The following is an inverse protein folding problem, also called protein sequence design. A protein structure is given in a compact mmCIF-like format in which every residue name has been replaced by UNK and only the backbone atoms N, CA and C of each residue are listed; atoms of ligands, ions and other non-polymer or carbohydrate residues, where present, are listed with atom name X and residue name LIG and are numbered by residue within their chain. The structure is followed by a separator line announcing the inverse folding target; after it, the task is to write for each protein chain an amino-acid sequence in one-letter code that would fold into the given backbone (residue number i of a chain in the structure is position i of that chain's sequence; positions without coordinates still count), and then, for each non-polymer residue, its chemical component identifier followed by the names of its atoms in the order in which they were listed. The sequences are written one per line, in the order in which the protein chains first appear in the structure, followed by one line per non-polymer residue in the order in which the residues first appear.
data_IF_884800724575
#
_entry.id   IF_884800724575
#
_cell.length_a   1.000
_cell.length_b   1.000
_cell.length_c   1.000
_cell.angle_alpha   90.00
_cell.angle_beta   90.00
_cell.angle_gamma   90.00
#
_symmetry.space_group_name_H-M   'P 1'
#
loop_
_entity.id
_entity.type
_entity.pdbx_description
1 polymer ?
#
# COMPACT_ATOMS: atom_id res chain seq x y z
N UNK A 1 -37.23 -22.36 18.23
CA UNK A 1 -36.30 -22.44 18.04
C UNK A 1 -36.24 -21.14 17.86
N UNK A 2 -35.03 -19.93 18.41
CA UNK A 2 -35.18 -18.59 18.03
C UNK A 2 -34.08 -18.33 16.92
N UNK A 3 -34.21 -17.53 15.74
CA UNK A 3 -33.11 -17.39 14.27
C UNK A 3 -31.91 -16.69 14.91
N UNK A 4 -31.22 -17.00 14.86
CA UNK A 4 -29.79 -16.48 15.37
C UNK A 4 -29.57 -15.54 14.25
N UNK A 5 -29.49 -14.05 14.59
CA UNK A 5 -29.00 -12.98 13.97
C UNK A 5 -27.43 -12.85 13.46
N UNK A 6 -27.33 -12.46 12.16
CA UNK A 6 -25.52 -12.29 11.71
C UNK A 6 -24.78 -11.13 12.22
N UNK A 7 -24.20 -11.29 13.56
CA UNK A 7 -23.66 -10.38 13.52
C UNK A 7 -22.71 -9.56 13.21
N UNK A 8 -22.67 -8.72 12.59
CA UNK A 8 -21.74 -8.06 11.50
C UNK A 8 -20.04 -7.60 12.79
N UNK A 9 -19.42 -7.65 11.92
CA UNK A 9 -18.06 -7.37 11.93
C UNK A 9 -17.81 -5.80 11.90
N UNK A 10 -18.13 -5.57 13.00
CA UNK A 10 -18.01 -3.67 13.10
C UNK A 10 -16.18 -2.95 12.94
N UNK A 11 -15.89 -2.92 11.49
CA UNK A 11 -14.42 -2.78 12.41
C UNK A 11 -14.52 -1.06 12.60
N UNK A 12 -14.07 -1.04 14.01
CA UNK A 12 -13.47 -0.05 14.37
C UNK A 12 -12.25 1.05 13.59
N UNK A 13 -12.92 1.94 13.28
CA UNK A 13 -11.98 2.85 12.39
C UNK A 13 -11.13 3.47 13.67
N UNK A 14 -9.94 3.81 13.73
CA UNK A 14 -9.34 4.42 14.99
C UNK A 14 -9.80 5.76 14.78
N UNK A 15 -10.10 7.30 15.55
CA UNK A 15 -10.35 8.19 15.39
C UNK A 15 -9.17 8.74 14.04
N UNK A 16 -9.24 9.46 13.06
CA UNK A 16 -8.75 10.19 11.91
C UNK A 16 -7.82 10.94 13.11
N UNK A 17 -6.62 10.71 12.69
CA UNK A 17 -5.20 12.15 12.88
C UNK A 17 -4.66 12.42 11.67
N UNK A 18 -5.92 13.31 11.06
CA UNK A 18 -5.70 13.85 9.34
C UNK A 18 -4.47 14.51 9.79
N UNK A 19 -3.55 13.80 8.43
CA UNK A 19 -2.48 13.82 8.15
C UNK A 19 -2.71 13.83 6.52
N UNK A 20 -2.65 15.67 6.02
CA UNK A 20 -2.72 15.62 4.63
C UNK A 20 -1.30 14.88 3.56
N UNK A 21 -1.70 13.97 3.09
CA UNK A 21 -0.65 13.70 1.90
C UNK A 21 -1.71 14.16 0.72
N UNK A 22 -0.48 15.34 -0.36
CA UNK A 22 -0.70 15.40 -1.46
C UNK A 22 -1.53 14.76 -2.24
N UNK A 23 -2.48 15.68 -3.12
CA UNK A 23 -3.57 14.74 -3.79
C UNK A 23 -2.52 14.16 -5.12
N UNK A 24 -1.27 13.94 -5.52
CA UNK A 24 -1.17 13.23 -6.67
C UNK A 24 -0.21 12.31 -6.35
N UNK A 25 -0.68 11.51 -5.80
CA UNK A 25 -0.36 9.97 -5.90
C UNK A 25 -1.01 9.00 -6.70
N UNK A 26 -0.91 9.60 -7.81
CA UNK A 26 -1.69 8.12 -9.16
C UNK A 26 -1.22 6.78 -8.87
N UNK A 27 -2.12 6.47 -8.34
CA UNK A 27 -2.32 4.52 -8.55
C UNK A 27 -2.28 4.18 -9.96
N UNK A 28 -1.32 3.29 -9.98
CA UNK A 28 -1.30 2.56 -11.34
C UNK A 28 -2.40 1.82 -10.83
N UNK A 29 -3.59 1.97 -11.81
CA UNK A 29 -4.70 0.94 -11.77
C UNK A 29 -4.20 -0.24 -12.24
N UNK A 30 -4.13 -1.00 -11.37
CA UNK A 30 -3.72 -2.43 -10.99
C UNK A 30 -5.00 -3.13 -12.03
N UNK A 31 -4.91 -2.84 -13.02
CA UNK A 31 -5.78 -4.02 -14.03
C UNK A 31 -6.55 -5.25 -13.70
N UNK A 32 -7.67 -5.24 -12.86
CA UNK A 32 -7.94 -6.62 -12.43
C UNK A 32 -8.63 -7.56 -13.76
N UNK A 33 -7.62 -9.05 -13.55
CA UNK A 33 -8.42 -9.31 -14.93
C UNK A 33 -9.63 -9.94 -15.12
N UNK A 34 -10.62 -9.11 -16.09
CA UNK A 34 -11.75 -9.58 -15.90
C UNK A 34 -11.55 -10.75 -16.67
N UNK A 35 -12.12 -12.00 -15.65
CA UNK A 35 -12.85 -12.73 -15.89
C UNK A 35 -13.93 -12.80 -16.43
N UNK A 36 -13.74 -13.16 -17.86
CA UNK A 36 -14.90 -13.69 -18.87
C UNK A 36 -16.06 -14.15 -18.08
N UNK A 37 -17.13 -13.16 -17.67
CA UNK A 37 -18.32 -13.64 -17.43
C UNK A 37 -19.26 -14.86 -18.44
N UNK A 38 -18.81 -14.56 -19.93
CA UNK A 38 -19.47 -14.96 -21.04
C UNK A 38 -19.51 -16.32 -21.59
N UNK A 39 -18.44 -17.34 -21.01
CA UNK A 39 -18.89 -18.81 -21.23
C UNK A 39 -19.41 -19.24 -20.16
N UNK A 40 -20.64 -18.77 -19.37
CA UNK A 40 -21.42 -19.93 -19.16
C UNK A 40 -22.59 -20.30 -19.53
N UNK A 41 -23.18 -19.82 -20.96
CA UNK A 41 -24.24 -20.03 -21.39
C UNK A 41 -23.51 -20.81 -22.72
N UNK A 42 -21.81 -20.78 -23.44
CA UNK A 42 -21.46 -21.52 -24.46
C UNK A 42 -21.09 -22.80 -24.61
N UNK A 43 -20.75 -23.51 -23.92
CA UNK A 43 -20.64 -25.28 -23.71
C UNK A 43 -21.84 -26.15 -22.56
N UNK A 44 -22.68 -26.26 -23.40
CA UNK A 44 -23.71 -27.00 -22.49
C UNK A 44 -22.85 -28.37 -22.94
N UNK A 45 -21.90 -29.60 -22.45
CA UNK A 45 -21.60 -30.79 -23.06
C UNK A 45 -23.10 -31.38 -23.30
N UNK A 46 -22.94 -31.93 -24.00
CA UNK A 46 -23.88 -33.04 -25.14
C UNK A 46 -24.16 -33.90 -24.11
N UNK A 47 -25.09 -33.94 -23.01
CA UNK A 47 -25.71 -34.54 -22.08
C UNK A 47 -26.35 -35.72 -22.90
N UNK A 48 -25.94 -36.49 -23.06
CA UNK A 48 -26.52 -37.70 -23.64
C UNK A 48 -27.60 -37.83 -21.77
N UNK A 49 -28.82 -37.65 -22.09
CA UNK A 49 -29.56 -38.00 -21.59
C UNK A 49 -29.99 -39.75 -22.22
N UNK A 50 -29.88 -40.24 -21.45
CA UNK A 50 -30.47 -41.66 -21.80
C UNK A 50 -32.11 -41.32 -22.16
N UNK A 51 -32.18 -41.21 -23.53
CA UNK A 51 -33.50 -41.31 -24.30
C UNK A 51 -34.43 -42.15 -23.48
N UNK A 52 -35.61 -41.91 -22.53
CA UNK A 52 -36.50 -42.92 -22.50
C UNK A 52 -37.31 -43.34 -23.86
N UNK A 53 -35.83 -44.27 -24.75
CA UNK A 53 -37.34 -45.09 -25.79
C UNK A 53 -37.94 -46.02 -24.84
N UNK A 54 -39.50 -46.18 -25.01
CA UNK A 54 -40.18 -46.60 -24.62
C UNK A 54 -40.13 -48.20 -25.36
N UNK A 55 -39.40 -48.68 -25.15
CA UNK A 55 -39.66 -50.56 -25.30
C UNK A 55 -39.73 -51.14 -24.06
N UNK A 56 -40.78 -51.59 -24.01
CA UNK A 56 -42.03 -52.72 -23.14
C UNK A 56 -40.93 -53.86 -23.25
N UNK A 57 -40.31 -54.12 -21.81
CA UNK A 57 -40.71 -55.39 -21.44
C UNK A 57 -40.58 -55.20 -19.58
N UNK A 58 -41.77 -56.33 -19.05
CA UNK A 58 -41.85 -56.20 -18.06
C UNK A 58 -40.60 -56.63 -16.93
N UNK A 59 -39.67 -56.19 -16.17
CA UNK A 59 -39.63 -55.68 -15.01
C UNK A 59 -38.76 -54.62 -14.71
N UNK A 60 -39.19 -53.54 -15.24
CA UNK A 60 -38.57 -52.04 -15.36
C UNK A 60 -38.10 -51.14 -13.73
N UNK A 61 -39.45 -51.49 -13.23
CA UNK A 61 -39.39 -50.79 -12.12
C UNK A 61 -37.53 -50.30 -11.48
N UNK A 62 -36.90 -51.31 -11.27
CA UNK A 62 -35.85 -51.77 -10.08
C UNK A 62 -34.39 -51.16 -11.19
N UNK A 63 -34.98 -51.28 -12.68
CA UNK A 63 -33.73 -50.33 -13.39
C UNK A 63 -33.72 -48.49 -13.11
N UNK A 64 -35.13 -48.22 -12.93
CA UNK A 64 -35.46 -46.61 -12.93
C UNK A 64 -34.85 -46.73 -11.80
N UNK A 65 -35.17 -46.96 -10.33
CA UNK A 65 -35.24 -47.09 -9.62
C UNK A 65 -33.55 -46.75 -9.11
N UNK A 66 -32.22 -47.48 -9.31
CA UNK A 66 -30.96 -47.53 -9.54
C UNK A 66 -30.63 -46.44 -10.46
N UNK A 67 -30.72 -46.06 -11.23
CA UNK A 67 -30.80 -44.60 -11.97
C UNK A 67 -31.18 -43.49 -11.19
N UNK A 68 -32.04 -43.47 -10.48
CA UNK A 68 -32.31 -42.25 -9.70
C UNK A 68 -31.27 -41.86 -8.57
N UNK A 69 -30.90 -43.63 -7.81
CA UNK A 69 -30.12 -43.32 -6.76
C UNK A 69 -28.49 -43.34 -7.13
N UNK A 70 -28.31 -43.39 -8.24
CA UNK A 70 -27.26 -42.78 -8.67
C UNK A 70 -27.15 -41.09 -8.89
N UNK A 71 -28.00 -40.83 -9.63
CA UNK A 71 -28.25 -39.12 -9.63
C UNK A 71 -27.99 -38.79 -8.39
N UNK A 72 -28.81 -39.09 -7.56
CA UNK A 72 -28.70 -38.44 -6.22
C UNK A 72 -27.20 -38.86 -5.60
N UNK A 73 -26.73 -39.95 -5.38
CA UNK A 73 -25.69 -40.07 -5.28
C UNK A 73 -24.75 -39.07 -5.92
N UNK A 74 -24.04 -38.78 -7.10
CA UNK A 74 -23.63 -37.87 -8.14
C UNK A 74 -24.31 -36.34 -7.52
N UNK A 75 -25.44 -35.98 -7.29
CA UNK A 75 -25.88 -34.48 -6.60
C UNK A 75 -25.10 -34.58 -5.24
N UNK A 76 -25.60 -35.32 -4.78
CA UNK A 76 -24.94 -34.96 -3.15
C UNK A 76 -23.38 -35.19 -3.30
N UNK A 77 -22.09 -36.14 -3.95
CA UNK A 77 -21.07 -35.61 -3.70
C UNK A 77 -20.62 -34.09 -4.73
N UNK A 78 -21.55 -33.99 -5.41
CA UNK A 78 -21.06 -32.44 -5.88
C UNK A 78 -21.57 -31.17 -5.23
N UNK A 79 -22.71 -31.36 -3.83
CA UNK A 79 -23.06 -30.39 -3.36
C UNK A 79 -21.79 -30.80 -2.03
N UNK A 80 -21.60 -31.66 -1.45
CA UNK A 80 -20.01 -31.80 -0.51
C UNK A 80 -18.71 -31.07 -1.84
N UNK A 81 -18.03 -31.36 -2.42
CA UNK A 81 -17.43 -31.02 -3.41
C UNK A 81 -17.45 -29.08 -3.50
N UNK A 82 -18.41 -29.09 -3.97
CA UNK A 82 -19.06 -27.38 -3.77
C UNK A 82 -19.00 -26.48 -2.64
N UNK A 83 -19.49 -27.81 -1.46
CA UNK A 83 -19.44 -27.29 -0.28
C UNK A 83 -18.18 -26.22 -0.37
N UNK A 84 -17.16 -27.92 0.07
CA UNK A 84 -15.72 -27.69 0.09
C UNK A 84 -14.92 -26.60 -0.70
N UNK A 85 -15.18 -26.50 -2.28
CA UNK A 85 -14.73 -25.38 -2.75
C UNK A 85 -14.99 -23.95 -2.54
N UNK A 86 -16.18 -24.12 -1.92
CA UNK A 86 -16.56 -22.37 -1.78
C UNK A 86 -15.54 -22.06 -0.20
N UNK A 87 -15.66 -22.95 0.81
CA UNK A 87 -14.79 -23.09 1.71
C UNK A 87 -13.04 -22.62 1.74
N UNK A 88 -12.19 -23.35 0.78
CA UNK A 88 -11.27 -22.81 0.41
C UNK A 88 -10.92 -21.88 -0.30
N UNK A 89 -11.78 -21.50 -1.36
CA UNK A 89 -12.38 -19.92 -2.05
C UNK A 89 -12.04 -19.01 -1.36
N UNK A 90 -12.78 -18.85 0.19
CA UNK A 90 -13.27 -18.27 0.67
C UNK A 90 -11.43 -17.96 2.06
N UNK A 91 -11.31 -19.16 1.78
CA UNK A 91 -9.85 -19.18 2.97
C UNK A 91 -8.84 -18.69 2.57
N UNK A 92 -8.89 -18.97 0.61
CA UNK A 92 -7.82 -18.03 0.13
C UNK A 92 -7.78 -16.87 0.39
N UNK A 93 -8.99 -16.49 -0.01
CA UNK A 93 -9.57 -14.85 0.07
C UNK A 93 -9.11 -14.30 1.14
N UNK A 94 -9.60 -14.85 1.98
CA UNK A 94 -9.19 -14.16 3.36
C UNK A 94 -7.32 -14.20 4.09
N UNK A 95 -6.72 -15.16 3.61
CA UNK A 95 -4.96 -15.03 3.74
C UNK A 95 -4.48 -14.09 2.47
N UNK A 96 -5.19 -13.94 1.92
CA UNK A 96 -4.60 -12.92 0.93
C UNK A 96 -5.16 -11.28 1.51
N UNK A 97 -6.12 -10.85 2.03
CA UNK A 97 -6.69 -9.93 2.98
C UNK A 97 -5.77 -9.61 3.93
N UNK A 98 -5.97 -11.00 4.65
CA UNK A 98 -4.87 -10.86 5.88
C UNK A 98 -2.93 -10.36 5.75
N UNK A 99 -2.71 -10.91 4.26
CA UNK A 99 -1.27 -10.41 3.54
C UNK A 99 -0.79 -9.44 3.16
N UNK A 100 -2.54 -8.25 2.27
CA UNK A 100 -2.09 -7.21 2.26
C UNK A 100 -2.27 -6.46 3.63
N UNK A 101 -2.99 -6.47 4.27
CA UNK A 101 -3.32 -5.63 5.21
C UNK A 101 -2.27 -5.43 6.87
N UNK A 102 -1.50 -6.88 6.85
CA UNK A 102 -0.03 -6.97 7.04
C UNK A 102 0.75 -6.45 6.36
N UNK A 103 0.99 -6.36 4.62
CA UNK A 103 1.46 -5.39 4.32
C UNK A 103 1.33 -3.50 4.38
N UNK A 104 0.33 -3.55 4.12
CA UNK A 104 0.08 -2.02 4.64
C UNK A 104 0.40 -1.55 6.03
N UNK A 105 0.17 -2.66 7.34
CA UNK A 105 0.20 -2.31 8.36
C UNK A 105 1.90 -2.12 8.63
N UNK A 106 2.79 -2.85 7.87
CA UNK A 106 4.50 -2.92 7.67
C UNK A 106 4.85 -1.44 7.33
N UNK A 107 4.48 -1.07 5.65
CA UNK A 107 4.63 -0.03 5.17
C UNK A 107 4.01 1.12 5.86
N UNK A 108 3.41 1.54 6.75
CA UNK A 108 2.58 2.32 7.41
C UNK A 108 3.60 2.51 8.82
N UNK A 109 4.13 1.55 9.65
CA UNK A 109 5.16 1.46 10.19
C UNK A 109 6.94 2.09 9.70
N UNK A 110 7.21 1.81 8.79
CA UNK A 110 8.34 1.94 8.32
C UNK A 110 8.22 3.22 7.63
N UNK A 111 7.09 3.80 6.77
CA UNK A 111 6.90 5.43 6.57
C UNK A 111 7.35 6.14 7.92
N UNK A 112 6.62 5.67 9.34
CA UNK A 112 6.74 6.68 9.89
C UNK A 112 7.99 6.40 10.67
N UNK A 113 8.56 5.25 10.90
CA UNK A 113 9.67 5.30 10.98
C UNK A 113 11.11 6.08 10.47
N UNK A 114 11.11 6.08 8.98
CA UNK A 114 11.72 6.77 7.75
C UNK A 114 11.15 8.84 8.14
N UNK A 115 10.17 8.80 8.69
CA UNK A 115 9.26 10.17 8.84
C UNK A 115 10.41 10.93 10.26
N UNK A 116 10.39 10.24 11.22
CA UNK A 116 10.94 10.53 12.23
C UNK A 116 12.39 10.57 11.91
N UNK A 117 12.96 9.80 10.90
CA UNK A 117 14.59 9.59 10.99
C UNK A 117 14.76 11.01 10.37
N UNK A 118 14.34 11.46 9.27
CA UNK A 118 14.24 12.55 8.64
C UNK A 118 14.15 13.96 9.15
N UNK A 119 13.05 14.12 10.39
CA UNK A 119 13.05 15.05 10.74
C UNK A 119 14.25 14.99 11.73
N UNK A 120 14.89 14.00 12.72
CA UNK A 120 16.38 13.84 13.44
C UNK A 120 17.29 13.95 12.80
N UNK A 121 17.70 13.85 11.50
CA UNK A 121 18.78 14.46 10.38
C UNK A 121 18.39 15.91 10.38
N UNK A 122 16.66 16.26 10.18
CA UNK A 122 17.27 17.96 9.47
C UNK A 122 17.34 18.85 11.17
N UNK A 123 17.04 18.20 12.03
CA UNK A 123 17.70 19.04 13.39
C UNK A 123 18.73 18.72 14.06
N UNK A 124 19.29 18.05 13.55
CA UNK A 124 21.12 17.63 13.49
C UNK A 124 21.54 18.69 12.30
N UNK A 125 21.11 18.89 11.10
CA UNK A 125 21.76 19.62 10.27
C UNK A 125 21.51 20.94 10.06
N UNK A 126 19.93 21.42 11.10
CA UNK A 126 19.87 22.98 11.22
C UNK A 126 20.80 23.36 12.49
N UNK A 127 21.48 22.33 13.34
CA UNK A 127 22.28 22.81 14.37
C UNK A 127 23.88 22.54 14.23
N UNK A 128 24.08 22.11 12.99
CA UNK A 128 25.08 22.34 12.65
C UNK A 128 25.45 23.27 11.71
N UNK A 129 24.29 23.64 10.79
CA UNK A 129 24.46 24.87 10.30
C UNK A 129 24.82 26.26 11.13
N UNK A 130 23.69 26.39 12.55
CA UNK A 130 24.18 27.55 13.17
C UNK A 130 25.23 27.56 13.84
N UNK A 131 25.94 26.25 14.30
CA UNK A 131 27.64 26.12 14.42
C UNK A 131 28.31 26.79 13.09
N UNK A 132 28.29 26.03 11.73
CA UNK A 132 29.16 26.76 11.16
C UNK A 132 29.03 28.35 11.08
N UNK A 133 27.76 28.95 11.48
CA UNK A 133 27.79 30.36 11.17
C UNK A 133 28.26 31.13 11.89
N UNK A 134 28.12 30.47 13.38
CA UNK A 134 29.07 31.03 14.29
C UNK A 134 30.54 31.08 14.67
N UNK A 135 30.98 29.75 14.00
CA UNK A 135 32.68 29.63 13.53
C UNK A 135 33.15 30.68 13.04
N UNK A 136 32.20 30.87 11.69
CA UNK A 136 32.33 32.00 10.78
C UNK A 136 32.79 33.42 11.07
N UNK A 137 31.67 33.57 12.07
CA UNK A 137 31.68 35.17 12.40
C UNK A 137 32.99 35.07 13.43
N UNK A 138 33.26 33.90 14.34
CA UNK A 138 34.18 34.03 15.08
C UNK A 138 35.24 34.26 14.25
N UNK A 139 35.55 33.42 13.83
CA UNK A 139 37.02 33.58 12.70
C UNK A 139 36.72 35.25 11.93
N UNK A 140 35.87 35.33 11.81
CA UNK A 140 35.72 37.34 10.88
C UNK A 140 36.57 38.17 12.19
N UNK A 141 35.88 37.99 13.39
CA UNK A 141 35.73 38.89 14.11
C UNK A 141 37.44 38.91 14.75
N UNK A 142 38.08 37.28 14.73
CA UNK A 142 39.56 37.46 15.39
C UNK A 142 40.69 37.72 14.05
N UNK A 143 40.23 37.14 12.49
CA UNK A 143 40.83 37.99 11.60
C UNK A 143 40.92 39.79 11.60
N UNK A 144 39.73 40.28 11.82
CA UNK A 144 39.49 41.84 11.73
C UNK A 144 40.41 42.37 12.90
N UNK A 145 40.66 41.57 14.04
CA UNK A 145 41.22 42.29 15.25
C UNK A 145 43.15 41.76 15.14
N UNK A 146 43.04 40.86 13.82
CA UNK A 146 44.74 40.52 13.85
C UNK A 146 44.77 41.63 12.56
N UNK A 147 44.00 42.00 11.59
CA UNK A 147 44.51 42.98 10.95
C UNK A 147 44.73 43.99 11.37
N UNK A 148 43.81 44.59 12.21
CA UNK A 148 43.70 45.82 13.43
C UNK A 148 45.11 46.10 14.20
N UNK A 149 45.61 45.11 14.74
CA UNK A 149 47.00 44.89 15.13
C UNK A 149 48.08 44.87 13.81
N UNK A 150 48.02 44.60 13.28
CA UNK A 150 49.05 44.50 11.89
C UNK A 150 49.38 46.16 11.20
N UNK A 151 48.02 46.97 11.15
CA UNK A 151 47.98 48.40 10.87
C UNK A 151 49.27 49.19 11.14
N UNK A 152 49.13 48.42 12.96
CA UNK A 152 50.45 49.22 13.47
C UNK A 152 52.26 49.07 12.82
N UNK A 153 52.21 47.57 12.19
CA UNK A 153 53.43 47.60 12.00
C UNK A 153 53.42 47.24 10.09
N UNK A 154 54.03 48.30 9.67
CA UNK A 154 54.24 47.96 8.17
C UNK A 154 54.50 47.08 7.60
N UNK A 155 53.55 45.75 7.63
CA UNK A 155 54.14 44.70 6.01
C UNK A 155 53.02 44.27 5.86
N UNK A 156 52.25 44.96 4.63
CA UNK A 156 50.95 43.94 3.50
C UNK A 156 51.22 42.74 3.50
N UNK A 157 50.28 42.16 4.57
CA UNK A 157 49.88 40.58 4.09
C UNK A 157 48.47 40.54 3.27
N UNK A 158 48.10 40.74 2.23
CA UNK A 158 47.22 40.15 0.87
C UNK A 158 46.51 39.26 1.63
N UNK A 159 45.79 39.43 2.99
CA UNK A 159 44.59 37.91 2.66
C UNK A 159 43.11 38.03 2.26
N UNK A 160 43.57 38.61 0.44
CA UNK A 160 42.29 38.69 0.14
C UNK A 160 42.57 37.06 -0.70
N UNK A 161 41.21 36.33 -1.10
CA UNK A 161 40.88 35.30 -1.45
C UNK A 161 41.25 33.90 -1.20
N UNK A 162 40.62 33.42 -0.18
CA UNK A 162 39.76 32.34 -0.10
C UNK A 162 38.41 31.86 0.02
N UNK A 163 37.81 32.15 -0.74
CA UNK A 163 36.42 31.50 -1.20
C UNK A 163 35.60 31.51 0.47
N UNK A 164 34.33 32.19 0.12
CA UNK A 164 33.28 32.03 0.18
C UNK A 164 32.94 30.70 -0.19
N UNK A 165 33.12 29.82 0.28
CA UNK A 165 32.60 28.27 -0.14
C UNK A 165 31.26 28.54 0.38
N UNK A 166 30.01 28.72 -1.06
CA UNK A 166 28.76 28.44 -0.96
C UNK A 166 28.48 27.30 0.09
N UNK A 167 28.01 27.38 0.98
CA UNK A 167 26.88 26.37 1.67
C UNK A 167 25.64 26.06 0.41
N UNK A 168 25.99 24.91 -0.30
CA UNK A 168 24.86 25.14 -0.94
C UNK A 168 23.53 24.60 -0.38
N UNK A 169 23.26 26.05 -0.21
CA UNK A 169 21.91 26.20 0.56
C UNK A 169 20.92 26.64 -0.62
N UNK A 170 20.54 25.14 -1.19
CA UNK A 170 19.35 24.74 -1.92
C UNK A 170 18.17 25.95 -1.29
N UNK A 171 17.93 27.02 -1.73
CA UNK A 171 16.50 27.45 -0.86
C UNK A 171 15.27 26.41 -1.86
N UNK A 172 14.95 25.67 -0.71
CA UNK A 172 13.24 25.68 -1.15
C UNK A 172 12.61 27.05 -0.94
N UNK A 173 12.44 28.06 -1.49
CA UNK A 173 11.74 29.18 -1.02
C UNK A 173 10.05 28.67 -1.03
N UNK A 174 9.25 28.69 -0.02
CA UNK A 174 7.90 28.33 -0.80
C UNK A 174 7.43 29.53 -0.89
N UNK A 175 7.19 29.80 -2.33
CA UNK A 175 6.31 30.48 -3.03
C UNK A 175 4.81 29.55 -3.18
N UNK A 176 4.56 30.37 -2.07
CA UNK A 176 2.85 30.23 -1.81
C UNK A 176 2.73 31.72 -1.91
N UNK A 177 2.12 32.22 -2.58
CA UNK A 177 1.23 33.82 -2.93
C UNK A 177 1.52 34.47 -3.92
N UNK A 178 0.78 34.11 -4.82
CA UNK A 178 0.65 35.21 -5.53
C UNK A 178 -0.18 34.71 -6.83
N UNK A 179 -1.96 34.89 -6.79
CA UNK A 179 -2.77 34.94 -7.70
C UNK A 179 -3.92 36.00 -7.11
N UNK A 180 -3.67 37.14 -6.80
CA UNK A 180 -5.17 38.17 -6.72
C UNK A 180 -5.55 38.50 -8.21
N UNK A 181 -6.93 38.65 -8.29
CA UNK A 181 -7.85 39.40 -8.93
C UNK A 181 -7.74 38.08 -10.72
#
# INVERSE_FOLDING_TARGET
MVPSEIRGVNYLTPPENSFQVQPNFVLPQNEIPNYHINNLLGSLPNFHYPSCLSSNSTTSDEADELQFNIIDERKHRRMISNRESARRSRMRKQKHLDELWSQVMKLRTENHNLVDKLNHVSESHDTVVQENARLKEETFDLRQMVADMQIGNSFPCNMEDLCEIPCNTSQHKDDSSKIHD
#
